data_IF_411788419164
#
_entry.id   IF_411788419164
#
_cell.length_a   1.000
_cell.length_b   1.000
_cell.length_c   1.000
_cell.angle_alpha   90.00
_cell.angle_beta   90.00
_cell.angle_gamma   90.00
#
_symmetry.space_group_name_H-M   'P 1'
#
loop_
_entity.id
_entity.type
_entity.pdbx_description
1 polymer ?
#
# COMPACT_ATOMS: atom_id res chain seq x y z
N UNK A 1 -33.07 48.36 -23.06
CA UNK A 1 -31.67 48.62 -23.00
C UNK A 1 -31.42 46.61 -22.75
N UNK A 2 -30.76 46.16 -23.29
CA UNK A 2 -30.73 44.65 -23.23
C UNK A 2 -29.28 44.30 -22.60
N UNK A 3 -28.71 44.14 -21.92
CA UNK A 3 -27.42 44.05 -21.72
C UNK A 3 -26.75 42.48 -21.52
N UNK A 4 -26.41 41.33 -22.46
CA UNK A 4 -26.32 40.40 -22.35
C UNK A 4 -25.69 38.91 -21.06
N UNK A 5 -25.85 37.90 -21.61
CA UNK A 5 -25.48 36.93 -20.48
C UNK A 5 -23.52 37.48 -20.24
N UNK A 6 -23.01 37.01 -19.44
CA UNK A 6 -21.73 36.70 -19.50
C UNK A 6 -21.24 35.39 -18.60
N UNK A 7 -21.66 34.59 -18.88
CA UNK A 7 -21.70 33.44 -18.27
C UNK A 7 -20.11 32.81 -18.07
N UNK A 8 -19.49 33.18 -16.46
CA UNK A 8 -17.94 32.92 -16.47
C UNK A 8 -18.06 31.51 -15.97
N UNK A 9 -17.59 30.46 -16.83
CA UNK A 9 -17.75 29.01 -16.37
C UNK A 9 -16.55 28.61 -16.70
N UNK A 10 -16.08 29.79 -15.00
CA UNK A 10 -14.97 28.81 -14.64
C UNK A 10 -14.53 26.88 -14.83
N UNK A 11 -14.33 26.62 -16.03
CA UNK A 11 -14.35 24.96 -15.59
C UNK A 11 -12.84 24.69 -14.50
N UNK A 12 -13.33 24.38 -13.41
CA UNK A 12 -12.38 24.09 -12.49
C UNK A 12 -12.48 22.28 -12.46
N UNK A 13 -11.40 22.41 -13.39
CA UNK A 13 -10.49 20.76 -13.86
C UNK A 13 -9.96 20.56 -12.65
N UNK A 14 -10.77 19.81 -11.59
CA UNK A 14 -10.16 19.17 -10.41
C UNK A 14 -9.07 18.17 -10.78
N UNK A 15 -7.71 17.82 -10.69
CA UNK A 15 -7.33 16.79 -10.82
C UNK A 15 -7.71 15.59 -9.92
N UNK A 16 -8.34 14.29 -10.22
CA UNK A 16 -8.45 13.41 -9.91
C UNK A 16 -7.22 12.61 -9.37
N UNK A 17 -7.37 12.81 -7.63
CA UNK A 17 -5.95 12.48 -7.16
C UNK A 17 -6.53 11.04 -6.90
N UNK A 18 -5.76 10.17 -8.23
CA UNK A 18 -6.09 8.44 -7.69
C UNK A 18 -4.68 8.25 -6.86
N UNK A 19 -5.45 8.17 -5.59
CA UNK A 19 -4.53 6.94 -4.82
C UNK A 19 -4.83 5.42 -4.88
N UNK A 20 -3.79 5.10 -5.46
CA UNK A 20 -3.36 3.60 -5.42
C UNK A 20 -3.68 2.88 -4.03
N UNK A 21 -5.06 2.36 -4.61
CA UNK A 21 -5.48 1.40 -3.13
C UNK A 21 -5.13 0.41 -3.56
N UNK A 22 -3.28 0.17 -3.45
CA UNK A 22 -2.50 -1.12 -3.72
C UNK A 22 -2.94 -1.39 -2.17
N UNK A 23 -3.40 -3.09 -2.30
CA UNK A 23 -3.44 -4.10 -1.00
C UNK A 23 -2.60 -4.31 -0.32
N UNK A 24 -2.12 -3.32 0.40
CA UNK A 24 -0.40 -3.07 0.49
C UNK A 24 -0.26 -3.63 2.03
N UNK A 25 0.71 -5.06 2.06
CA UNK A 25 1.62 -4.93 3.20
C UNK A 25 2.63 -3.40 3.37
N UNK A 26 3.14 -3.36 4.62
CA UNK A 26 3.94 -2.42 4.78
C UNK A 26 5.15 -2.74 5.63
N UNK A 27 6.44 -2.40 5.28
CA UNK A 27 7.55 -2.30 5.98
C UNK A 27 7.53 -0.63 6.67
N UNK A 28 7.49 -0.68 8.09
CA UNK A 28 7.95 0.61 8.51
C UNK A 28 9.37 0.92 9.30
N UNK A 29 9.74 1.74 9.52
CA UNK A 29 10.99 1.64 9.75
C UNK A 29 11.57 3.16 10.64
N UNK A 30 12.07 3.25 11.70
CA UNK A 30 12.75 4.22 12.72
C UNK A 30 14.06 4.04 13.25
N UNK A 31 14.94 4.40 12.96
CA UNK A 31 16.09 4.25 12.93
C UNK A 31 16.30 2.15 12.77
N UNK A 32 16.27 1.70 13.67
CA UNK A 32 16.87 -0.18 13.62
C UNK A 32 15.47 -0.52 13.94
N UNK A 33 14.54 0.03 13.97
CA UNK A 33 13.48 -0.65 14.53
C UNK A 33 12.49 -0.69 13.74
N UNK A 34 11.76 -2.06 13.05
CA UNK A 34 10.98 -2.45 12.17
C UNK A 34 10.06 -2.73 12.58
N UNK A 35 8.42 -2.75 12.08
CA UNK A 35 7.25 -2.75 11.97
C UNK A 35 6.61 -3.50 10.57
N UNK A 36 5.85 -4.13 10.81
CA UNK A 36 5.41 -4.88 9.51
C UNK A 36 3.92 -4.20 9.59
N UNK A 37 3.06 -4.15 8.95
CA UNK A 37 1.42 -3.68 8.97
C UNK A 37 0.91 -4.52 7.49
N UNK A 38 0.08 -6.27 7.65
CA UNK A 38 0.17 -6.50 6.71
C UNK A 38 -1.65 -6.78 6.62
N UNK A 39 -2.38 -7.42 5.52
CA UNK A 39 -3.62 -7.30 5.25
C UNK A 39 -3.87 -8.58 5.08
N UNK A 40 -4.69 -9.48 5.91
CA UNK A 40 -4.78 -10.92 5.20
C UNK A 40 -6.21 -11.30 4.61
N UNK A 41 -6.32 -12.26 3.59
CA UNK A 41 -7.91 -12.18 3.18
C UNK A 41 -7.91 -13.89 3.52
N UNK A 42 -8.97 -14.18 4.05
CA UNK A 42 -8.69 -16.01 4.26
C UNK A 42 -9.23 -16.91 3.03
N UNK A 43 -9.87 -15.84 2.27
CA UNK A 43 -10.78 -16.71 1.49
C UNK A 43 -10.49 -16.60 -0.08
N UNK A 44 -9.05 -15.90 -0.27
CA UNK A 44 -9.08 -15.27 -1.98
C UNK A 44 -9.92 -14.37 -2.57
N UNK A 45 -11.09 -13.53 -1.55
CA UNK A 45 -12.03 -12.85 -1.76
C UNK A 45 -11.47 -11.20 -0.63
N UNK A 46 -12.21 -10.79 -1.09
CA UNK A 46 -12.25 -8.83 -0.22
C UNK A 46 -12.51 -9.53 0.84
N UNK A 47 -12.98 -10.37 1.16
CA UNK A 47 -13.74 -10.07 3.22
C UNK A 47 -14.26 -11.96 2.85
N UNK A 48 -13.30 -12.62 4.41
CA UNK A 48 -13.13 -11.71 5.52
C UNK A 48 -11.52 -11.21 5.40
N UNK A 49 -11.37 -10.31 6.11
CA UNK A 49 -9.78 -9.41 5.99
C UNK A 49 -9.65 -9.31 7.62
N UNK A 50 -8.73 -9.82 8.15
CA UNK A 50 -7.84 -8.96 9.04
C UNK A 50 -6.56 -8.23 8.90
N UNK A 51 -6.21 -7.15 9.65
CA UNK A 51 -4.75 -6.07 9.44
C UNK A 51 -4.22 -6.38 10.87
N UNK A 52 -3.07 -7.39 10.49
CA UNK A 52 -1.80 -8.11 11.14
C UNK A 52 -0.97 -6.88 11.34
N UNK A 53 -0.41 -6.86 12.17
CA UNK A 53 0.64 -5.59 13.26
C UNK A 53 2.06 -6.32 13.92
N UNK A 54 3.23 -6.44 12.98
CA UNK A 54 3.90 -7.25 13.79
C UNK A 54 5.13 -6.21 14.52
N UNK A 55 5.65 -5.94 15.78
CA UNK A 55 6.87 -5.05 16.07
C UNK A 55 8.08 -5.99 16.21
N UNK A 56 8.66 -6.37 14.61
CA UNK A 56 9.88 -7.41 14.56
C UNK A 56 10.60 -6.85 15.33
N UNK A 57 11.29 -5.65 15.65
CA UNK A 57 12.01 -5.61 16.64
C UNK A 57 12.22 -5.48 18.05
N UNK A 58 10.80 -5.00 18.24
CA UNK A 58 10.63 -5.05 19.56
C UNK A 58 9.70 -6.26 20.42
N UNK A 59 9.19 -6.89 19.59
CA UNK A 59 8.42 -8.24 20.35
C UNK A 59 8.74 -9.35 18.57
N UNK A 60 9.55 -10.14 18.59
CA UNK A 60 10.16 -10.63 17.68
C UNK A 60 9.12 -11.95 17.25
N UNK A 61 8.09 -12.10 16.40
CA UNK A 61 7.28 -13.45 16.23
C UNK A 61 5.87 -13.13 16.92
N UNK A 62 5.98 -12.04 17.33
CA UNK A 62 4.49 -11.61 18.42
C UNK A 62 3.77 -10.95 17.21
N UNK A 63 2.27 -11.75 17.36
CA UNK A 63 1.19 -10.97 16.16
C UNK A 63 0.53 -10.19 16.69
N UNK A 64 -0.47 -8.58 16.30
CA UNK A 64 -1.07 -7.74 16.81
C UNK A 64 -2.10 -8.03 15.78
N UNK A 65 -3.73 -8.15 16.28
CA UNK A 65 -4.88 -7.93 15.34
C UNK A 65 -5.87 -7.03 15.34
N UNK A 66 -5.28 -5.61 15.35
CA UNK A 66 -6.54 -4.62 16.16
C UNK A 66 -7.19 -4.91 15.26
N UNK A 67 -7.32 -5.26 13.68
CA UNK A 67 -8.83 -4.85 13.16
C UNK A 67 -9.08 -6.09 12.12
N UNK A 68 -10.35 -6.66 12.69
CA UNK A 68 -10.95 -7.75 11.16
C UNK A 68 -12.47 -7.49 10.31
N UNK A 69 -12.87 -7.76 9.81
CA UNK A 69 -13.98 -7.60 9.51
C UNK A 69 -14.37 -8.86 8.16
N UNK A 70 -15.56 -9.40 8.73
CA UNK A 70 -16.25 -10.16 8.34
C UNK A 70 -17.05 -10.51 6.71
N UNK A 71 -17.42 -9.13 6.39
CA UNK A 71 -18.61 -8.60 5.41
C UNK A 71 -18.31 -7.30 4.73
N UNK A 72 -17.51 -6.53 5.25
CA UNK A 72 -17.49 -4.88 4.83
C UNK A 72 -16.28 -5.24 4.24
N UNK A 73 -16.23 -4.65 2.73
CA UNK A 73 -15.09 -4.98 1.57
C UNK A 73 -14.59 -3.58 1.55
N UNK A 74 -12.97 -3.61 1.84
CA UNK A 74 -12.16 -2.08 2.27
C UNK A 74 -12.22 -1.85 3.81
N UNK A 75 -12.40 -2.31 5.07
CA UNK A 75 -12.50 -1.93 6.19
C UNK A 75 -11.11 -2.27 6.00
N UNK A 76 -10.61 -3.31 6.31
CA UNK A 76 -8.80 -3.68 6.85
C UNK A 76 -7.94 -2.68 5.75
N UNK A 77 -8.26 -2.19 4.77
CA UNK A 77 -7.44 -1.54 3.85
C UNK A 77 -7.32 0.03 4.26
N UNK A 78 -8.49 0.78 4.69
CA UNK A 78 -8.62 1.75 5.58
C UNK A 78 -8.23 1.75 6.84
N UNK A 79 -8.30 0.33 7.20
CA UNK A 79 -7.36 0.40 8.93
C UNK A 79 -6.09 0.58 8.57
N UNK A 80 -5.32 -0.49 7.83
CA UNK A 80 -3.95 -0.63 7.27
C UNK A 80 -3.43 1.33 6.95
N UNK A 81 -3.88 1.26 5.73
CA UNK A 81 -3.78 3.21 5.47
C UNK A 81 -4.05 4.01 6.88
N UNK A 82 -4.87 4.23 7.66
CA UNK A 82 -4.61 4.97 9.04
C UNK A 82 -3.69 4.40 10.28
N UNK A 83 -3.28 3.21 10.02
CA UNK A 83 -2.25 2.97 11.12
C UNK A 83 -0.98 3.18 10.31
N UNK A 84 -0.81 3.23 9.30
CA UNK A 84 0.50 3.54 8.41
C UNK A 84 0.72 4.85 8.44
N UNK A 85 -0.54 5.93 8.20
CA UNK A 85 -0.37 7.30 8.48
C UNK A 85 -0.17 7.62 10.10
N UNK A 86 -0.79 6.90 10.96
CA UNK A 86 -0.41 7.56 12.16
C UNK A 86 1.31 7.17 12.25
N UNK A 87 1.78 5.65 11.71
CA UNK A 87 3.49 5.59 12.34
C UNK A 87 4.27 6.44 11.43
N UNK A 88 3.67 7.06 10.46
CA UNK A 88 4.41 8.07 9.73
C UNK A 88 4.21 9.60 10.29
N UNK A 89 2.72 9.89 10.76
CA UNK A 89 3.54 11.02 11.96
C UNK A 89 3.70 10.89 13.25
N UNK A 90 4.19 9.62 13.72
CA UNK A 90 4.82 9.49 14.76
C UNK A 90 6.67 9.56 14.37
N UNK A 91 7.05 9.69 12.81
CA UNK A 91 8.49 9.57 12.81
C UNK A 91 9.27 8.22 11.67
N UNK A 92 7.82 7.52 11.60
CA UNK A 92 8.68 6.61 10.66
C UNK A 92 8.60 6.38 9.34
N UNK A 93 9.58 5.98 8.46
CA UNK A 93 9.49 5.83 7.31
C UNK A 93 8.84 4.49 7.04
N UNK A 94 7.60 4.92 6.25
CA UNK A 94 6.77 3.49 5.40
C UNK A 94 6.79 3.18 4.15
N UNK A 95 7.44 2.17 3.37
CA UNK A 95 7.22 1.68 2.22
C UNK A 95 6.59 0.54 2.26
N UNK A 96 5.81 0.70 1.27
CA UNK A 96 4.61 -0.73 0.73
C UNK A 96 5.64 -1.84 0.03
N UNK A 97 5.19 -3.30 0.64
CA UNK A 97 5.80 -4.34 0.56
C UNK A 97 4.94 -5.03 -0.51
N UNK A 98 5.05 -4.11 -2.04
CA UNK A 98 3.92 -5.05 -2.68
C UNK A 98 4.88 -6.85 -2.82
N UNK A 99 4.04 -7.17 -3.71
CA UNK A 99 4.71 -8.38 -4.40
C UNK A 99 5.97 -8.28 -5.02
N UNK A 100 7.09 -7.55 -5.17
CA UNK A 100 8.18 -7.87 -5.50
C UNK A 100 8.74 -8.63 -5.20
N UNK A 101 8.28 -10.16 -6.32
CA UNK A 101 8.96 -11.05 -7.22
C UNK A 101 9.31 -10.11 -8.04
N UNK A 102 10.96 -9.75 -7.73
CA UNK A 102 11.74 -10.42 -8.90
C UNK A 102 12.06 -10.82 -9.22
N UNK A 103 11.11 -10.83 -10.58
CA UNK A 103 11.27 -11.68 -12.02
C UNK A 103 12.81 -11.06 -12.53
N UNK A 104 13.82 -11.39 -11.85
CA UNK A 104 15.06 -11.58 -12.45
C UNK A 104 14.69 -11.98 -14.22
N UNK A 105 14.54 -11.19 -14.85
CA UNK A 105 14.92 -11.75 -16.31
C UNK A 105 16.39 -11.78 -16.38
N UNK A 106 16.85 -12.92 -15.94
CA UNK A 106 17.96 -13.74 -16.17
C UNK A 106 18.23 -14.20 -17.86
N UNK A 107 18.09 -13.64 -18.70
CA UNK A 107 17.50 -13.82 -20.03
C UNK A 107 18.93 -13.05 -21.10
N UNK A 108 20.56 -12.77 -20.19
CA UNK A 108 21.50 -13.09 -21.10
C UNK A 108 22.76 -13.60 -20.14
N UNK A 109 22.61 -14.91 -20.83
CA UNK A 109 23.63 -16.01 -20.87
C UNK A 109 23.29 -16.88 -21.82
N UNK A 110 22.92 -16.52 -22.97
CA UNK A 110 23.98 -17.53 -23.93
C UNK A 110 24.23 -17.09 -25.21
N UNK A 111 25.24 -16.32 -25.46
CA UNK A 111 25.60 -16.53 -27.45
C UNK A 111 27.47 -16.97 -26.96
N UNK A 112 27.15 -18.22 -27.20
CA UNK A 112 28.27 -19.22 -27.81
C UNK A 112 29.03 -18.91 -29.16
N UNK A 113 30.36 -19.05 -29.05
CA UNK A 113 30.98 -19.19 -30.14
C UNK A 113 31.53 -18.08 -31.42
N UNK A 114 32.53 -17.79 -31.82
CA UNK A 114 33.30 -17.69 -32.74
C UNK A 114 34.46 -18.21 -32.38
N UNK A 115 34.66 -19.21 -33.53
CA UNK A 115 36.28 -20.04 -33.23
C UNK A 115 36.83 -19.09 -34.71
N UNK A 116 38.25 -18.79 -35.02
CA UNK A 116 39.17 -18.59 -36.17
C UNK A 116 39.35 -20.07 -36.50
#
# INVERSE_FOLDING_TARGET
MSTRLAFFLVAFSLPILTSAQDGQNHRCTNGDVVRRVEILYTTGAAVPCAVHYYKDTEAPGALEVPWNAQKQTGYCEARAGELVASLRGWGWTCSATGASGTVRDDTDALSAGEAP
#
